data_IF_407935546382
#
_entry.id   IF_407935546382
#
_cell.length_a   1.000
_cell.length_b   1.000
_cell.length_c   1.000
_cell.angle_alpha   90.00
_cell.angle_beta   90.00
_cell.angle_gamma   90.00
#
_symmetry.space_group_name_H-M   'P 1'
#
loop_
_entity.id
_entity.type
_entity.pdbx_description
1 polymer ?
#
# COMPACT_ATOMS: atom_id res chain seq x y z
N UNK A 1 -2.57 30.81 -7.00
CA UNK A 1 -4.24 30.15 -6.85
C UNK A 1 -4.43 29.38 -7.84
N UNK A 2 -3.90 28.07 -7.99
CA UNK A 2 -4.25 27.13 -8.99
C UNK A 2 -4.15 25.45 -8.45
N UNK A 3 -3.50 25.03 -7.59
CA UNK A 3 -3.42 23.90 -7.49
C UNK A 3 -4.79 23.20 -6.41
N UNK A 4 -5.02 24.11 -5.01
CA UNK A 4 -6.26 23.46 -4.56
C UNK A 4 -7.34 23.72 -5.40
N UNK A 5 -7.77 24.61 -6.60
CA UNK A 5 -8.62 24.60 -6.98
C UNK A 5 -9.20 23.26 -8.42
N UNK A 6 -7.86 22.98 -8.69
CA UNK A 6 -7.97 22.27 -9.31
C UNK A 6 -7.81 20.54 -9.02
N UNK A 7 -7.64 20.59 -7.65
CA UNK A 7 -7.69 19.18 -6.78
C UNK A 7 -9.38 19.24 -6.64
N UNK A 8 -10.48 20.20 -6.09
CA UNK A 8 -11.48 20.15 -6.07
C UNK A 8 -12.44 20.06 -7.11
N UNK A 9 -12.30 20.59 -8.62
CA UNK A 9 -12.38 19.62 -10.03
C UNK A 9 -12.38 18.46 -10.16
N UNK A 10 -11.47 17.79 -9.98
CA UNK A 10 -11.03 16.90 -9.91
C UNK A 10 -12.20 15.76 -8.94
N UNK A 11 -12.36 16.03 -7.78
CA UNK A 11 -12.98 15.22 -6.65
C UNK A 11 -14.45 15.46 -7.28
N UNK A 12 -15.25 16.88 -7.35
CA UNK A 12 -16.21 17.25 -8.02
C UNK A 12 -16.68 15.94 -9.33
N UNK A 13 -16.01 16.08 -9.98
CA UNK A 13 -15.94 15.45 -11.52
C UNK A 13 -16.05 13.60 -11.00
N UNK A 14 -14.63 13.50 -10.16
CA UNK A 14 -14.85 11.63 -9.80
C UNK A 14 -16.33 11.55 -8.96
N UNK A 15 -16.85 12.28 -7.86
CA UNK A 15 -18.03 12.60 -7.01
C UNK A 15 -19.41 12.43 -8.22
N UNK A 16 -19.00 12.74 -9.11
CA UNK A 16 -20.62 12.87 -10.19
C UNK A 16 -20.11 11.41 -10.81
N UNK A 17 -18.61 11.34 -11.34
CA UNK A 17 -18.96 9.56 -12.43
C UNK A 17 -19.64 8.68 -11.19
N UNK A 18 -19.12 8.85 -9.89
CA UNK A 18 -19.51 7.94 -8.95
C UNK A 18 -21.17 7.59 -8.54
N UNK A 19 -21.56 8.80 -8.98
CA UNK A 19 -22.97 9.02 -8.46
C UNK A 19 -24.00 8.41 -10.10
N UNK A 20 -23.35 8.56 -11.01
CA UNK A 20 -23.73 8.30 -12.05
C UNK A 20 -23.47 6.94 -12.50
N UNK A 21 -22.72 5.76 -12.09
CA UNK A 21 -22.53 4.76 -11.68
C UNK A 21 -23.35 3.99 -10.38
N UNK A 22 -24.07 4.72 -10.01
CA UNK A 22 -25.21 4.41 -8.96
C UNK A 22 -24.31 4.05 -7.40
N UNK A 23 -23.16 4.29 -7.25
CA UNK A 23 -22.86 4.73 -5.93
C UNK A 23 -23.61 5.03 -5.02
N UNK A 24 -23.62 4.42 -3.42
CA UNK A 24 -24.42 5.53 -2.53
C UNK A 24 -24.07 6.69 -2.25
N UNK A 25 -24.25 7.68 -1.54
CA UNK A 25 -24.27 8.77 -1.67
C UNK A 25 -23.67 8.87 -0.07
N UNK A 26 -23.68 8.19 0.36
CA UNK A 26 -22.48 8.55 1.83
C UNK A 26 -21.07 7.51 1.62
N UNK A 27 -21.04 6.64 0.90
CA UNK A 27 -19.87 6.15 0.08
C UNK A 27 -19.07 6.92 -0.79
N UNK A 28 -20.16 7.59 -1.16
CA UNK A 28 -19.07 8.68 -2.31
C UNK A 28 -18.60 9.55 -1.42
N UNK A 29 -18.84 10.24 -0.96
CA UNK A 29 -18.16 11.11 0.72
C UNK A 29 -17.34 10.70 1.01
N UNK A 30 -17.03 9.34 1.79
CA UNK A 30 -16.02 8.61 2.38
C UNK A 30 -14.91 8.50 1.96
N UNK A 31 -15.37 8.07 0.53
CA UNK A 31 -14.32 7.46 -0.64
C UNK A 31 -13.39 8.82 -1.09
N UNK A 32 -14.59 9.94 -1.43
CA UNK A 32 -13.50 11.45 -1.51
C UNK A 32 -13.00 11.62 -0.41
N UNK A 33 -13.10 12.18 0.68
CA UNK A 33 -12.71 12.47 1.47
C UNK A 33 -11.38 11.89 2.09
N UNK A 34 -11.60 10.37 2.07
CA UNK A 34 -10.13 9.53 2.33
C UNK A 34 -9.16 9.65 0.95
N UNK A 35 -9.53 10.13 -0.47
CA UNK A 35 -8.73 10.17 -0.98
C UNK A 35 -7.86 11.68 -1.05
N UNK A 36 -9.15 12.84 -0.59
CA UNK A 36 -8.67 14.12 -0.13
C UNK A 36 -7.12 14.10 0.74
N UNK A 37 -7.76 13.54 2.62
CA UNK A 37 -6.92 13.20 3.21
C UNK A 37 -5.40 12.50 2.55
N UNK A 38 -5.67 11.58 1.43
CA UNK A 38 -4.72 11.28 0.58
C UNK A 38 -3.53 12.48 0.14
N UNK A 39 -3.90 13.22 -0.65
CA UNK A 39 -3.68 14.21 -1.53
C UNK A 39 -2.98 15.19 -0.45
N UNK A 40 -3.49 15.52 0.47
CA UNK A 40 -3.15 16.60 1.68
C UNK A 40 -1.85 15.51 2.10
N UNK A 41 -1.63 14.71 2.53
CA UNK A 41 -1.02 13.76 3.12
C UNK A 41 0.34 13.55 1.76
N UNK A 42 -0.01 13.50 0.75
CA UNK A 42 1.27 13.23 -0.14
C UNK A 42 1.77 14.42 -0.97
N UNK A 43 1.19 15.94 -1.07
CA UNK A 43 1.05 16.99 -1.65
C UNK A 43 1.11 16.94 -3.29
N UNK A 44 0.84 15.79 -4.03
CA UNK A 44 0.66 15.72 -5.34
C UNK A 44 -0.64 15.84 -5.66
N UNK A 45 -0.34 15.73 -7.06
CA UNK A 45 -1.49 16.05 -8.11
C UNK A 45 -2.65 14.72 -8.26
N UNK A 46 -4.22 15.58 -7.84
CA UNK A 46 -4.90 14.09 -8.47
C UNK A 46 -4.54 13.58 -9.90
N UNK A 47 -4.69 14.13 -10.77
CA UNK A 47 -4.73 13.38 -11.98
C UNK A 47 -3.27 12.39 -12.34
N UNK A 48 -1.83 13.18 -12.06
CA UNK A 48 -0.79 12.58 -11.78
C UNK A 48 -1.33 11.10 -10.93
N UNK A 49 -1.70 11.30 -9.57
CA UNK A 49 -1.62 10.32 -8.72
C UNK A 49 -2.72 9.02 -9.06
N UNK A 50 -3.84 9.76 -9.52
CA UNK A 50 -4.95 8.58 -9.80
C UNK A 50 -5.66 8.56 -11.07
N UNK A 51 -4.95 9.12 -12.29
CA UNK A 51 -5.02 9.55 -13.75
C UNK A 51 -6.27 10.21 -13.83
N UNK A 52 -7.10 10.29 -14.94
CA UNK A 52 -8.20 10.53 -15.50
C UNK A 52 -9.30 10.42 -14.19
N UNK A 53 -10.18 11.40 -13.72
CA UNK A 53 -11.05 11.44 -12.98
C UNK A 53 -12.20 9.84 -13.39
N UNK A 54 -12.64 9.94 -14.55
CA UNK A 54 -13.24 9.28 -15.44
C UNK A 54 -13.16 7.79 -15.44
N UNK A 55 -11.42 7.37 -15.98
CA UNK A 55 -10.99 6.22 -15.58
C UNK A 55 -10.70 5.45 -14.19
N UNK A 56 -10.75 6.50 -13.83
CA UNK A 56 -10.54 6.21 -11.75
C UNK A 56 -11.98 5.62 -11.21
N UNK A 57 -13.25 6.30 -11.74
CA UNK A 57 -14.53 5.90 -11.11
C UNK A 57 -14.99 4.72 -11.68
N UNK A 58 -14.67 4.83 -13.20
CA UNK A 58 -15.41 2.92 -13.56
C UNK A 58 -14.40 1.72 -12.48
N UNK A 59 -13.14 2.51 -13.02
CA UNK A 59 -12.30 1.33 -11.70
C UNK A 59 -12.73 0.86 -10.32
N UNK A 60 -13.09 2.03 -9.43
CA UNK A 60 -13.76 2.26 -8.06
C UNK A 60 -14.71 1.25 -8.22
N UNK A 61 -15.99 1.41 -9.43
CA UNK A 61 -16.94 0.74 -9.43
C UNK A 61 -16.75 -0.90 -9.92
N UNK A 62 -15.91 -0.95 -10.56
CA UNK A 62 -15.56 -2.16 -10.83
C UNK A 62 -14.97 -2.95 -9.56
N UNK A 63 -14.26 -2.32 -8.71
CA UNK A 63 -14.17 -3.12 -7.57
C UNK A 63 -14.94 -3.09 -6.32
N UNK A 64 -16.01 -2.38 -6.90
CA UNK A 64 -17.06 -2.56 -5.31
C UNK A 64 -17.92 -3.29 -6.26
N UNK A 65 -18.28 -3.91 -7.40
CA UNK A 65 -18.90 -5.21 -7.54
C UNK A 65 -18.17 -6.13 -7.09
N UNK A 66 -16.38 -5.88 -7.12
CA UNK A 66 -16.09 -7.30 -6.75
C UNK A 66 -16.13 -7.29 -4.94
N UNK A 67 -15.89 -6.59 -4.39
CA UNK A 67 -16.06 -6.28 -3.04
C UNK A 67 -17.46 -6.58 -1.93
N UNK A 68 -18.58 -6.92 -2.77
CA UNK A 68 -19.93 -6.86 -2.41
C UNK A 68 -20.11 -8.59 -2.83
N UNK A 69 -19.13 -9.42 -3.60
CA UNK A 69 -19.11 -10.57 -4.02
C UNK A 69 -19.12 -11.74 -2.72
N UNK A 70 -19.71 -11.91 -1.75
CA UNK A 70 -19.80 -12.60 -0.62
C UNK A 70 -19.69 -12.24 0.83
N UNK A 71 -20.85 -12.42 1.04
CA UNK A 71 -21.67 -12.62 2.23
C UNK A 71 -20.54 -13.20 3.44
N UNK A 72 -20.14 -12.08 4.05
CA UNK A 72 -19.00 -12.42 5.22
C UNK A 72 -20.19 -11.69 6.71
N UNK A 73 -20.35 -12.42 7.43
CA UNK A 73 -21.96 -12.01 8.27
C UNK A 73 -20.93 -11.98 9.48
N UNK A 74 -19.55 -11.11 9.52
CA UNK A 74 -18.52 -10.55 10.51
C UNK A 74 -17.84 -9.75 10.85
N UNK A 75 -17.44 -9.33 11.71
CA UNK A 75 -16.42 -7.94 12.04
C UNK A 75 -15.36 -7.42 11.15
N UNK A 76 -15.68 -6.37 10.42
CA UNK A 76 -14.40 -6.22 9.25
C UNK A 76 -13.84 -5.22 9.60
N UNK A 77 -12.61 -5.70 9.28
CA UNK A 77 -11.30 -4.31 9.94
C UNK A 77 -10.19 -4.41 8.44
N UNK A 78 -9.75 -3.52 8.22
CA UNK A 78 -8.92 -3.13 7.23
C UNK A 78 -7.69 -2.12 7.46
N UNK A 79 -6.40 -2.79 7.43
CA UNK A 79 -5.19 -2.35 7.69
C UNK A 79 -4.20 -2.50 7.12
N UNK A 80 -2.82 -1.61 7.36
CA UNK A 80 -1.59 -2.10 6.79
C UNK A 80 -0.21 -1.69 7.09
N UNK A 81 0.73 -2.43 6.98
CA UNK A 81 2.10 -2.47 7.64
C UNK A 81 3.30 -2.44 6.77
N UNK A 82 4.46 -2.00 7.14
CA UNK A 82 5.40 -2.00 6.22
C UNK A 82 5.80 -3.42 6.13
N UNK A 83 6.94 -3.50 5.08
CA UNK A 83 7.48 -4.92 5.06
C UNK A 83 8.30 -5.55 5.49
N UNK A 84 8.51 -4.78 6.64
CA UNK A 84 9.89 -5.23 7.85
C UNK A 84 8.68 -5.69 9.22
N UNK A 85 7.49 -5.50 9.12
CA UNK A 85 7.10 -5.74 10.18
C UNK A 85 4.99 -6.89 10.01
N UNK A 86 4.77 -6.79 8.78
CA UNK A 86 3.68 -6.96 7.98
C UNK A 86 3.15 -8.32 8.76
N UNK A 87 3.65 -9.33 8.73
CA UNK A 87 3.95 -11.09 9.01
C UNK A 87 4.01 -11.00 10.39
N UNK A 88 4.98 -10.07 11.43
CA UNK A 88 4.69 -10.06 12.82
C UNK A 88 3.24 -9.93 13.00
N UNK A 89 2.88 -8.60 12.66
CA UNK A 89 1.63 -8.05 12.93
C UNK A 89 0.76 -9.17 12.41
N UNK A 90 0.46 -9.67 11.36
CA UNK A 90 -0.55 -10.63 10.80
C UNK A 90 -0.45 -11.57 11.89
N UNK A 91 0.58 -12.24 11.99
CA UNK A 91 0.78 -13.67 13.10
C UNK A 91 -0.18 -12.95 14.75
N UNK A 92 0.13 -11.43 14.58
CA UNK A 92 -0.49 -11.01 16.27
C UNK A 92 -1.92 -11.07 16.13
N UNK A 93 -2.45 -10.42 14.94
CA UNK A 93 -3.82 -10.50 14.82
C UNK A 93 -4.77 -11.45 14.45
N UNK A 94 -4.08 -12.67 13.66
CA UNK A 94 -4.21 -14.26 13.65
C UNK A 94 -4.47 -14.64 14.84
N UNK A 95 -3.43 -14.44 15.94
CA UNK A 95 -3.88 -14.88 17.45
C UNK A 95 -4.83 -14.38 18.14
N UNK A 96 -5.34 -12.99 17.61
CA UNK A 96 -6.75 -12.91 17.96
C UNK A 96 -8.07 -12.95 17.44
N UNK A 97 -7.79 -13.74 16.76
CA UNK A 97 -9.19 -14.43 15.55
C UNK A 97 -9.53 -13.67 14.45
N UNK A 98 -8.32 -12.30 14.04
CA UNK A 98 -8.72 -12.04 12.63
C UNK A 98 -7.94 -12.93 11.37
N UNK A 99 -9.00 -13.28 11.09
CA UNK A 99 -8.83 -13.93 9.21
C UNK A 99 -8.41 -13.06 8.34
N UNK A 100 -7.62 -12.98 7.35
CA UNK A 100 -7.29 -12.57 6.32
C UNK A 100 -8.12 -12.97 4.88
N UNK A 101 -9.03 -12.11 4.51
CA UNK A 101 -10.00 -12.86 3.24
C UNK A 101 -9.06 -12.06 2.27
N UNK A 102 -8.36 -10.80 2.06
CA UNK A 102 -7.83 -10.76 1.34
C UNK A 102 -6.57 -9.28 1.40
N UNK A 103 -6.14 -9.09 -0.15
CA UNK A 103 -5.23 -7.74 0.17
C UNK A 103 -5.74 -6.93 -1.10
N UNK A 104 -5.95 -6.01 -0.66
CA UNK A 104 -6.82 -4.94 -1.40
C UNK A 104 -5.38 -4.07 -2.30
N UNK A 105 -6.18 -3.35 -3.47
CA UNK A 105 -4.52 -3.21 -4.48
C UNK A 105 -4.19 -1.58 -3.49
N UNK A 106 -4.02 -1.29 -2.60
CA UNK A 106 -3.22 -0.53 -1.81
C UNK A 106 -2.45 -0.91 -1.10
N UNK A 107 -2.44 -2.71 -1.32
CA UNK A 107 -1.61 -3.74 -0.03
C UNK A 107 -1.93 -2.80 1.28
N UNK A 108 -2.94 -3.47 1.37
CA UNK A 108 -4.03 -3.13 2.42
C UNK A 108 -4.82 -4.58 3.18
N UNK A 109 -4.10 -5.22 4.10
CA UNK A 109 -4.86 -6.27 4.49
C UNK A 109 -6.15 -6.28 5.36
N UNK A 110 -7.24 -6.81 4.41
CA UNK A 110 -8.47 -7.17 4.49
C UNK A 110 -8.78 -8.18 5.60
N UNK A 111 -9.08 -8.24 6.88
CA UNK A 111 -9.14 -8.84 7.70
C UNK A 111 -10.95 -9.07 8.43
N UNK A 112 -11.45 -10.11 8.26
CA UNK A 112 -13.06 -10.64 9.36
C UNK A 112 -12.85 -11.39 10.36
N UNK A 113 -13.24 -11.55 11.24
CA UNK A 113 -13.29 -12.18 12.64
C UNK A 113 -15.13 -12.89 12.57
N UNK A 114 -15.20 -13.98 12.71
CA UNK A 114 -15.87 -14.86 13.28
C UNK A 114 -16.71 -14.68 14.80
N UNK A 115 -17.63 -13.78 14.71
CA UNK A 115 -18.45 -13.26 15.69
C UNK A 115 -18.32 -14.65 17.09
N UNK A 116 -19.20 -15.56 16.44
CA UNK A 116 -19.45 -16.95 17.13
C UNK A 116 -18.30 -17.86 17.18
N UNK A 117 -17.63 -17.94 16.13
CA UNK A 117 -16.79 -19.20 16.70
C UNK A 117 -15.40 -19.01 16.17
N UNK A 118 -14.68 -17.22 17.06
CA UNK A 118 -13.36 -16.64 16.90
C UNK A 118 -12.04 -18.19 16.48
N UNK A 119 -11.31 -18.25 15.35
CA UNK A 119 -10.26 -19.43 15.60
C UNK A 119 -8.81 -18.51 15.30
N UNK A 120 -7.96 -19.43 15.80
CA UNK A 120 -6.70 -18.64 15.48
C UNK A 120 -6.34 -18.71 14.20
N UNK A 121 -5.39 -17.89 13.71
CA UNK A 121 -4.84 -18.06 12.73
C UNK A 121 -2.77 -17.71 12.52
N UNK A 122 -2.39 -18.50 11.41
CA UNK A 122 -1.30 -18.45 11.23
C UNK A 122 -0.99 -17.81 10.18
N UNK A 123 0.06 -16.84 9.45
CA UNK A 123 0.52 -16.44 8.48
C UNK A 123 1.80 -16.71 8.27
N UNK A 124 1.57 -16.62 6.77
CA UNK A 124 3.37 -16.73 6.24
C UNK A 124 3.58 -15.84 4.77
N UNK A 125 4.93 -15.25 4.71
CA UNK A 125 5.11 -14.58 3.96
C UNK A 125 6.04 -14.84 3.21
N UNK A 126 5.86 -15.03 1.95
CA UNK A 126 6.80 -15.59 0.50
C UNK A 126 7.07 -15.02 -0.39
N UNK A 127 8.33 -15.30 -1.21
CA UNK A 127 8.80 -14.26 -2.18
C UNK A 127 8.43 -14.62 -3.20
N UNK A 128 7.62 -14.40 -4.25
CA UNK A 128 7.07 -15.25 -5.34
C UNK A 128 7.68 -14.08 -6.86
N UNK A 129 8.35 -14.99 -7.67
CA UNK A 129 7.74 -14.65 -9.14
C UNK A 129 6.29 -14.87 -9.86
N UNK A 130 5.96 -13.89 -10.76
CA UNK A 130 4.72 -14.52 -11.39
C UNK A 130 4.35 -15.23 -11.83
N UNK A 131 5.69 -16.53 -11.97
CA UNK A 131 5.72 -17.93 -12.29
C UNK A 131 5.60 -18.98 -11.59
N UNK A 132 6.07 -18.37 -10.49
CA UNK A 132 6.65 -19.76 -9.38
C UNK A 132 5.62 -20.18 -8.74
N UNK A 133 4.51 -18.90 -9.02
CA UNK A 133 3.39 -19.12 -7.20
C UNK A 133 2.34 -20.16 -7.37
N UNK A 134 2.13 -20.93 -8.37
CA UNK A 134 1.11 -22.03 -8.23
C UNK A 134 2.09 -23.13 -7.61
N UNK A 135 3.14 -23.41 -8.42
CA UNK A 135 4.42 -24.15 -7.83
C UNK A 135 4.09 -24.03 -6.21
N UNK A 136 4.62 -23.08 -5.82
CA UNK A 136 5.18 -22.50 -4.14
C UNK A 136 3.55 -22.99 -3.65
N UNK A 137 2.62 -22.63 -4.06
CA UNK A 137 0.68 -23.06 -3.70
C UNK A 137 0.62 -24.51 -3.37
N UNK A 138 0.88 -25.00 -4.07
CA UNK A 138 0.78 -26.76 -4.52
C UNK A 138 1.58 -27.31 -3.52
N UNK A 139 2.99 -26.87 -3.26
CA UNK A 139 4.09 -27.42 -2.25
C UNK A 139 3.65 -26.85 -0.83
N UNK A 140 3.03 -25.73 -0.16
CA UNK A 140 2.32 -25.49 0.87
C UNK A 140 0.76 -25.88 1.38
N UNK A 141 0.17 -26.90 0.73
CA UNK A 141 -1.48 -27.46 0.23
C UNK A 141 -1.43 -28.45 1.15
N UNK A 142 -0.07 -29.03 1.27
CA UNK A 142 -0.13 -30.01 2.07
C UNK A 142 0.18 -30.32 2.97
N UNK A 143 0.43 -29.01 3.53
CA UNK A 143 0.80 -28.64 5.10
C UNK A 143 -0.51 -27.84 5.84
N UNK A 144 -1.63 -27.43 5.33
CA UNK A 144 -2.92 -26.40 5.17
C UNK A 144 -2.56 -25.32 4.90
N UNK A 145 -1.71 -24.69 4.35
CA UNK A 145 -1.58 -23.40 3.92
C UNK A 145 -2.61 -23.21 2.39
N UNK A 146 -3.23 -21.88 2.56
CA UNK A 146 -4.25 -21.14 1.86
C UNK A 146 -3.63 -19.71 1.34
N UNK A 147 -3.58 -19.50 -0.22
CA UNK A 147 -3.36 -18.42 -0.46
C UNK A 147 -4.16 -16.91 0.39
N UNK A 148 -3.80 -16.09 0.93
CA UNK A 148 -4.84 -14.95 1.15
C UNK A 148 -4.94 -14.13 0.59
N UNK A 149 -3.46 -13.82 -0.44
CA UNK A 149 -3.61 -12.11 -1.43
C UNK A 149 -2.03 -12.29 -1.84
N UNK A 150 -1.50 -11.39 -2.92
CA UNK A 150 -0.49 -11.28 -3.75
C UNK A 150 -0.63 -9.56 -3.47
N UNK A 151 0.77 -9.21 -3.01
CA UNK A 151 1.09 -7.50 -3.20
C UNK A 151 2.78 -7.71 -3.21
N UNK A 152 2.90 -7.10 -5.16
CA UNK A 152 3.67 -6.87 -5.29
C UNK A 152 5.07 -8.65 -5.54
N UNK A 153 5.87 -8.59 -4.84
CA UNK A 153 6.64 -10.15 -4.91
C UNK A 153 6.15 -10.74 -4.04
N UNK A 154 5.49 -10.33 -3.28
CA UNK A 154 5.05 -11.40 -1.87
C UNK A 154 3.88 -11.81 -2.01
N UNK A 155 3.61 -13.14 -1.55
CA UNK A 155 2.57 -13.78 -1.78
C UNK A 155 2.26 -14.47 0.02
N UNK A 156 1.15 -13.89 0.01
CA UNK A 156 0.74 -14.34 1.68
C UNK A 156 -0.25 -15.49 1.38
N UNK A 157 0.25 -16.20 2.66
CA UNK A 157 -0.43 -17.81 3.14
C UNK A 157 -1.25 -17.61 4.42
N UNK A 158 -2.53 -18.06 4.68
CA UNK A 158 -2.84 -18.09 5.97
C UNK A 158 -2.97 -20.02 5.89
N UNK A 159 -3.25 -20.16 7.52
CA UNK A 159 -3.41 -21.54 7.88
C UNK A 159 -4.38 -21.93 9.27
N UNK A 160 -5.23 -22.28 9.20
CA UNK A 160 -6.07 -22.24 10.25
C UNK A 160 -5.33 -23.34 11.63
N UNK A 161 -5.26 -22.14 12.72
CA UNK A 161 -4.21 -23.38 13.87
C UNK A 161 -5.36 -24.52 14.45
N UNK A 162 -6.70 -24.68 13.76
CA UNK A 162 -7.47 -25.78 14.12
C UNK A 162 -6.97 -27.07 13.31
N UNK A 163 -6.33 -26.78 12.20
CA UNK A 163 -5.80 -27.86 11.31
C UNK A 163 -4.21 -28.22 11.77
N UNK A 164 -3.60 -27.93 12.87
CA UNK A 164 -2.51 -28.25 13.80
C UNK A 164 -2.91 -28.77 15.36
N UNK A 165 -4.17 -28.38 15.82
CA UNK A 165 -4.16 -28.42 17.50
C UNK A 165 -5.77 -28.64 17.67
N UNK A 166 -6.38 -28.91 16.73
CA UNK A 166 -8.00 -28.84 16.79
C UNK A 166 -8.80 -28.28 17.00
N UNK A 167 -9.69 -28.27 18.40
CA UNK A 167 -10.92 -27.53 18.91
C UNK A 167 -10.45 -26.46 19.73
N UNK A 168 -8.67 -27.01 20.35
CA UNK A 168 -8.42 -25.59 21.11
C UNK A 168 -7.86 -24.50 20.31
N UNK A 169 -7.86 -24.40 18.74
CA UNK A 169 -7.78 -22.85 18.31
C UNK A 169 -8.74 -22.00 18.26
N UNK A 170 -9.74 -22.48 19.27
CA UNK A 170 -11.03 -21.37 19.45
C UNK A 170 -10.65 -20.50 20.76
N UNK A 171 -10.50 -19.44 20.33
CA UNK A 171 -10.43 -18.28 21.00
C UNK A 171 -11.94 -17.90 22.51
N UNK A 172 -11.74 -18.52 23.51
CA UNK A 172 -12.97 -18.12 24.47
C UNK A 172 -13.27 -16.51 24.75
N UNK A 173 -12.16 -15.78 24.76
CA UNK A 173 -12.35 -13.85 24.87
C UNK A 173 -11.10 -13.50 23.97
N UNK A 174 -12.17 -13.00 22.99
CA UNK A 174 -10.94 -12.19 22.12
C UNK A 174 -11.14 -10.84 21.96
N UNK A 175 -9.51 -9.96 21.90
CA UNK A 175 -9.55 -8.84 22.10
C UNK A 175 -10.52 -7.66 21.70
N UNK A 176 -10.66 -6.71 21.79
CA UNK A 176 -11.60 -5.44 21.24
C UNK A 176 -10.27 -5.49 19.68
N UNK A 177 -11.58 -4.80 18.81
CA UNK A 177 -11.14 -4.48 17.80
C UNK A 177 -9.76 -3.70 17.51
N UNK A 178 -8.67 -3.36 17.16
CA UNK A 178 -7.46 -2.99 17.13
C UNK A 178 -7.84 -1.42 16.65
N UNK A 179 -7.66 -0.33 17.39
CA UNK A 179 -8.73 1.06 16.53
C UNK A 179 -7.26 1.58 15.74
N UNK A 180 -6.11 1.32 15.75
CA UNK A 180 -4.96 1.14 14.98
C UNK A 180 -5.01 0.70 13.11
N UNK A 181 -5.26 1.22 12.49
CA UNK A 181 -5.17 0.76 10.87
C UNK A 181 -3.25 1.05 10.15
N UNK A 182 -2.25 1.44 11.07
CA UNK A 182 -1.21 1.78 10.09
C UNK A 182 -0.41 1.41 11.08
N UNK A 183 0.54 0.72 10.79
CA UNK A 183 1.97 -0.30 11.21
C UNK A 183 3.11 -0.04 10.62
N UNK A 184 3.64 1.30 10.50
CA UNK A 184 5.39 1.29 10.06
C UNK A 184 6.22 1.35 10.97
N UNK A 185 7.37 0.57 10.78
CA UNK A 185 8.44 0.48 11.63
C UNK A 185 9.75 1.41 11.68
N UNK A 186 10.83 1.51 12.67
CA UNK A 186 11.79 2.74 12.69
C UNK A 186 12.65 2.32 11.48
N UNK A 187 12.79 0.23 10.94
CA UNK A 187 13.41 0.25 9.99
C UNK A 187 12.71 0.32 8.68
N UNK A 188 12.06 0.97 8.25
CA UNK A 188 11.13 1.64 7.17
C UNK A 188 11.87 2.96 6.82
N UNK A 189 12.27 3.71 7.84
CA UNK A 189 12.78 4.82 7.93
C UNK A 189 14.51 4.73 7.15
N UNK A 190 15.08 3.79 8.31
CA UNK A 190 16.31 3.54 7.90
C UNK A 190 16.41 3.43 6.26
N UNK A 191 15.99 1.85 5.84
CA UNK A 191 15.93 1.74 4.58
C UNK A 191 15.89 3.03 3.62
N UNK A 192 14.77 4.07 3.66
CA UNK A 192 14.59 4.96 3.41
C UNK A 192 15.67 5.84 2.58
N UNK A 193 16.23 6.25 3.74
CA UNK A 193 17.60 7.21 4.23
C UNK A 193 18.68 6.34 3.13
N UNK A 194 19.07 4.84 3.49
CA UNK A 194 20.30 4.51 2.88
C UNK A 194 19.73 4.52 1.30
N UNK A 195 18.76 3.75 0.96
CA UNK A 195 18.47 3.97 -0.76
C UNK A 195 18.20 5.81 -1.21
N UNK A 196 18.05 6.43 -0.14
CA UNK A 196 18.20 7.98 -0.84
C UNK A 196 19.61 8.20 -0.68
N UNK A 197 20.49 8.21 0.07
CA UNK A 197 21.69 8.23 -0.15
C UNK A 197 22.47 7.31 -0.49
N UNK A 198 22.54 6.32 -0.87
CA UNK A 198 22.18 5.87 -2.29
C UNK A 198 22.05 6.34 -3.88
N UNK A 199 21.09 6.57 -3.65
CA UNK A 199 20.70 7.35 -4.98
C UNK A 199 21.17 8.41 -5.19
N UNK A 200 21.49 9.25 -3.89
CA UNK A 200 22.23 10.73 -4.68
C UNK A 200 23.82 10.43 -4.72
N UNK A 201 24.41 9.63 -3.91
CA UNK A 201 25.75 9.53 -4.37
C UNK A 201 25.82 8.71 -5.65
N UNK A 202 25.42 8.05 -6.53
CA UNK A 202 25.12 7.47 -7.75
C UNK A 202 24.78 8.51 -8.78
N UNK A 203 23.81 9.49 -8.40
CA UNK A 203 23.46 10.70 -9.42
C UNK A 203 24.66 11.58 -9.14
N UNK A 204 25.33 11.90 -8.00
CA UNK A 204 26.45 12.50 -8.10
C UNK A 204 27.19 11.90 -9.00
N UNK A 205 27.71 10.47 -8.75
CA UNK A 205 29.00 9.82 -9.74
C UNK A 205 28.55 10.07 -10.93
N UNK A 206 27.48 9.66 -11.41
CA UNK A 206 26.88 10.11 -12.92
C UNK A 206 27.19 11.71 -13.41
N UNK A 207 27.17 11.93 -12.96
CA UNK A 207 27.33 13.57 -12.95
C UNK A 207 28.82 14.12 -13.06
N UNK A 208 29.86 13.33 -12.07
CA UNK A 208 31.33 13.34 -11.85
C UNK A 208 32.22 12.57 -13.06
N UNK A 209 31.67 11.38 -14.00
CA UNK A 209 31.87 10.60 -14.81
C UNK A 209 31.51 11.53 -15.64
N UNK A 210 30.16 11.85 -16.16
CA UNK A 210 30.14 12.86 -17.12
C UNK A 210 30.88 14.09 -17.33
N UNK A 211 31.29 14.53 -16.61
CA UNK A 211 32.06 15.85 -16.42
C UNK A 211 33.23 15.42 -16.86
N UNK A 212 34.03 14.26 -16.48
CA UNK A 212 35.29 14.08 -16.47
C UNK A 212 35.65 13.16 -18.41
N UNK A 213 34.69 12.55 -18.44
CA UNK A 213 34.31 12.28 -19.86
C UNK A 213 34.62 13.11 -20.87
N UNK A 214 34.82 14.56 -20.66
CA UNK A 214 35.15 15.98 -21.38
C UNK A 214 34.91 15.89 -22.94
N UNK A 215 33.37 16.01 -22.68
CA UNK A 215 32.63 15.97 -23.82
C UNK A 215 32.16 17.11 -24.65
N UNK A 216 33.47 17.88 -24.41
CA UNK A 216 33.37 19.24 -25.30
C UNK A 216 33.70 18.54 -26.99
N UNK A 217 32.59 18.28 -27.46
CA UNK A 217 32.18 18.93 -29.30
C UNK A 217 30.96 18.50 -29.62
N UNK A 218 31.03 18.95 -30.30
CA UNK A 218 29.70 19.44 -31.04
C UNK A 218 28.20 18.55 -31.26
N UNK A 219 27.30 18.92 -31.35
CA UNK A 219 26.02 17.40 -31.91
C UNK A 219 25.85 16.50 -31.32
N UNK A 220 24.73 16.36 -30.02
CA UNK A 220 24.18 14.59 -30.10
C UNK A 220 22.95 14.75 -28.68
N UNK A 221 22.76 13.78 -28.83
CA UNK A 221 21.85 13.72 -27.96
C UNK A 221 22.06 12.95 -26.40
N UNK A 222 23.16 13.88 -25.75
CA UNK A 222 24.01 13.07 -24.87
C UNK A 222 23.47 14.43 -23.52
N UNK A 223 23.57 15.75 -23.94
CA UNK A 223 22.99 16.65 -22.95
C UNK A 223 21.88 16.71 -22.18
N UNK A 224 20.90 15.98 -23.17
CA UNK A 224 19.36 15.78 -22.71
C UNK A 224 18.87 14.78 -21.77
N UNK A 225 20.02 13.78 -21.98
CA UNK A 225 19.88 12.64 -21.29
C UNK A 225 20.56 12.94 -19.71
N UNK A 226 21.32 13.67 -19.61
CA UNK A 226 22.45 14.09 -18.26
C UNK A 226 21.80 15.15 -17.61
N UNK A 227 20.68 16.04 -18.24
CA UNK A 227 19.75 16.94 -17.93
C UNK A 227 18.38 16.25 -17.55
N UNK A 228 18.05 14.95 -18.31
CA UNK A 228 16.53 14.56 -17.73
C UNK A 228 16.96 13.31 -16.28
N UNK A 229 18.48 12.92 -16.45
CA UNK A 229 19.04 11.81 -15.31
C UNK A 229 19.35 13.30 -14.05
N UNK A 230 19.77 14.58 -14.16
CA UNK A 230 19.93 14.89 -13.28
C UNK A 230 18.84 15.75 -12.58
N UNK A 231 17.63 15.71 -13.29
CA UNK A 231 15.91 16.13 -12.91
C UNK A 231 15.61 15.35 -12.34
N UNK A 232 15.53 13.78 -12.37
CA UNK A 232 15.30 13.03 -12.13
C UNK A 232 15.85 12.50 -10.75
N UNK A 233 16.65 12.80 -10.87
CA UNK A 233 17.95 12.79 -8.85
C UNK A 233 17.65 13.85 -8.29
N UNK A 234 17.15 14.83 -9.09
CA UNK A 234 16.85 16.36 -7.75
C UNK A 234 15.58 16.07 -7.65
N UNK A 235 14.99 15.66 -8.71
CA UNK A 235 13.01 15.45 -7.37
C UNK A 235 13.27 14.11 -6.50
N UNK A 236 14.03 13.05 -6.62
CA UNK A 236 14.12 12.37 -5.86
C UNK A 236 14.69 12.67 -4.19
N UNK A 237 15.39 13.82 -4.60
CA UNK A 237 15.97 14.63 -3.28
C UNK A 237 15.05 14.95 -3.03
N UNK A 238 14.23 16.39 -3.43
CA UNK A 238 13.18 17.34 -3.18
C UNK A 238 12.34 16.38 -2.64
N UNK A 239 11.58 15.26 -2.93
CA UNK A 239 10.40 14.62 -2.54
C UNK A 239 10.87 13.73 -1.12
N UNK A 240 12.17 12.97 -1.41
CA UNK A 240 12.74 12.29 0.21
C UNK A 240 12.46 13.86 0.91
N UNK A 241 13.13 15.01 1.02
CA UNK A 241 13.37 16.14 2.05
C UNK A 241 12.39 16.33 2.47
N UNK A 242 11.45 16.46 1.65
CA UNK A 242 9.56 17.13 1.72
C UNK A 242 9.13 15.75 2.68
N UNK A 243 9.23 13.95 2.49
CA UNK A 243 8.55 13.53 3.12
C UNK A 243 9.35 13.07 4.74
N UNK A 244 10.58 13.57 4.99
CA UNK A 244 11.64 13.87 6.17
C UNK A 244 10.62 15.27 6.98
N UNK A 245 10.80 16.16 6.37
CA UNK A 245 10.31 17.41 6.92
C UNK A 245 8.99 17.57 7.34
N UNK A 246 8.14 16.83 7.06
CA UNK A 246 6.64 16.46 6.77
C UNK A 246 6.81 15.75 8.56
N UNK A 247 7.39 14.50 8.26
CA UNK A 247 7.30 13.46 9.43
C UNK A 247 8.06 14.39 10.79
N UNK A 248 8.88 15.19 10.45
CA UNK A 248 9.54 15.69 11.77
C UNK A 248 8.65 17.01 12.47
N UNK A 249 7.62 17.56 11.37
CA UNK A 249 6.54 18.04 11.18
C UNK A 249 5.53 17.61 12.52
N UNK A 250 5.32 16.78 11.70
CA UNK A 250 4.45 16.10 12.41
C UNK A 250 4.40 15.47 13.90
N UNK A 251 5.95 15.21 14.10
CA UNK A 251 6.45 15.14 15.49
C UNK A 251 6.19 16.24 16.49
N UNK A 252 6.35 17.58 15.83
CA UNK A 252 6.60 18.20 17.04
C UNK A 252 4.91 19.03 17.26
N UNK A 253 4.19 18.47 16.58
CA UNK A 253 2.71 18.80 17.03
C UNK A 253 1.92 17.90 17.82
N UNK A 254 2.86 16.69 18.47
CA UNK A 254 2.05 16.03 18.68
C UNK A 254 2.71 15.98 20.26
N UNK A 255 3.44 17.02 20.71
CA UNK A 255 4.20 17.04 21.88
C UNK A 255 3.13 18.42 22.58
#
# INVERSE_FOLDING_TARGET
>A
MSGTYFDELYFDELAVRLREAGVPAERIVATVDDLRAYLADSGGDPEEEFGPAAAFAEHLVATTDHADGGTATGERWTWTADIFTDQQRLNEFGEQGWEVQGIDRLGRFVCTRDPEHPQRWEYRREVVTPTGRDALTQRLAPEGWEPCGTWFCYAYYKRPHAALVGPEAKIGDPPPRPGRRLFFSPALYGFAAVAFTAAVVLGLSSLAVLDRAGLDDDDGPSTLLGMAVGALSALVVIGAIAAIAELIHRRRRRR
#
